data_IF_699124916280
#
_entry.id   IF_699124916280
#
_cell.length_a   1.000
_cell.length_b   1.000
_cell.length_c   1.000
_cell.angle_alpha   90.00
_cell.angle_beta   90.00
_cell.angle_gamma   90.00
#
_symmetry.space_group_name_H-M   'P 1'
#
loop_
_entity.id
_entity.type
_entity.pdbx_description
1 polymer ?
#
# COMPACT_ATOMS: atom_id res chain seq x y z
N UNK A 1 30.02 9.59 4.41
CA UNK A 1 30.31 8.44 3.26
C UNK A 1 30.38 7.06 3.42
N UNK A 2 31.23 6.79 4.84
CA UNK A 2 31.24 5.13 5.03
C UNK A 2 30.21 4.27 4.97
N UNK A 3 29.01 4.69 5.23
CA UNK A 3 27.58 4.36 5.23
C UNK A 3 27.17 4.32 4.16
N UNK A 4 27.05 4.70 3.39
CA UNK A 4 27.11 4.56 1.75
C UNK A 4 28.10 3.60 0.88
N UNK A 5 28.99 3.36 1.12
CA UNK A 5 30.07 2.77 1.18
C UNK A 5 29.64 1.26 1.43
N UNK A 6 29.36 0.98 2.86
CA UNK A 6 28.92 -0.26 3.43
C UNK A 6 27.48 -0.85 2.70
N UNK A 7 26.52 0.33 2.61
CA UNK A 7 25.33 0.05 1.76
C UNK A 7 25.78 -0.83 0.09
N UNK A 8 26.57 -0.26 -0.35
CA UNK A 8 27.18 -0.80 -1.63
C UNK A 8 27.89 -2.15 -1.74
N UNK A 9 28.65 -2.25 -0.61
CA UNK A 9 29.15 -3.55 -0.49
C UNK A 9 28.08 -4.54 0.39
N UNK A 10 26.94 -4.38 0.43
CA UNK A 10 25.90 -4.97 1.03
C UNK A 10 24.90 -6.04 0.03
N UNK A 11 25.02 -5.06 -1.10
CA UNK A 11 24.21 -5.48 -2.67
C UNK A 11 24.58 -6.53 -3.33
N UNK A 12 26.06 -6.66 -3.39
CA UNK A 12 26.12 -8.77 -3.42
C UNK A 12 26.10 -10.02 -2.46
N UNK A 13 25.71 -9.39 -1.14
CA UNK A 13 25.61 -10.17 -0.13
C UNK A 13 23.92 -10.57 -0.05
N UNK A 14 23.55 -9.65 -0.58
CA UNK A 14 21.68 -9.71 -0.11
C UNK A 14 20.98 -10.02 -1.65
N UNK A 15 21.94 -10.01 -2.46
CA UNK A 15 21.62 -10.59 -4.35
C UNK A 15 21.55 -12.00 -4.01
N UNK A 16 22.73 -12.27 -3.38
CA UNK A 16 23.43 -13.90 -2.80
C UNK A 16 22.43 -14.67 -2.11
N UNK A 17 21.98 -13.75 -0.97
CA UNK A 17 21.31 -14.42 0.07
C UNK A 17 19.62 -14.38 -0.45
N UNK A 18 19.29 -13.60 -1.66
CA UNK A 18 17.89 -13.99 -2.07
C UNK A 18 17.98 -15.04 -3.12
N UNK A 19 18.82 -15.07 -3.81
CA UNK A 19 19.47 -16.50 -5.33
C UNK A 19 18.87 -17.51 -4.21
N UNK A 20 19.75 -17.58 -3.10
CA UNK A 20 19.47 -18.94 -1.91
C UNK A 20 17.92 -19.19 -1.55
N UNK A 21 17.64 -17.85 -0.45
CA UNK A 21 15.92 -18.18 -0.92
C UNK A 21 15.03 -18.48 -1.96
N UNK A 22 15.25 -18.42 -2.65
CA UNK A 22 14.49 -18.26 -4.09
C UNK A 22 14.74 -19.84 -4.56
N UNK A 23 15.91 -20.81 -4.56
CA UNK A 23 15.86 -21.86 -4.38
C UNK A 23 15.47 -22.57 -3.76
N UNK A 24 15.77 -22.31 -2.54
CA UNK A 24 14.69 -22.66 -1.22
C UNK A 24 13.10 -23.12 -1.47
N UNK A 25 12.70 -22.12 -2.07
CA UNK A 25 11.16 -21.88 -2.05
C UNK A 25 11.46 -22.86 -3.22
N UNK A 26 11.71 -23.17 -4.37
CA UNK A 26 11.62 -23.53 -5.13
C UNK A 26 11.34 -25.20 -5.15
N UNK A 27 12.48 -25.68 -3.93
CA UNK A 27 12.58 -26.51 -3.85
C UNK A 27 11.52 -27.16 -2.89
N UNK A 28 11.30 -26.51 -1.79
CA UNK A 28 10.55 -27.02 -0.81
C UNK A 28 8.69 -27.15 -1.29
N UNK A 29 8.63 -25.81 -2.41
CA UNK A 29 7.17 -26.04 -3.09
C UNK A 29 7.31 -27.05 -4.14
N UNK A 30 8.36 -27.33 -4.65
CA UNK A 30 8.07 -28.61 -5.58
C UNK A 30 8.81 -30.22 -5.56
N UNK A 31 8.77 -30.31 -3.63
CA UNK A 31 9.16 -31.69 -3.16
C UNK A 31 8.35 -32.73 -3.64
N UNK A 32 6.86 -32.28 -3.73
CA UNK A 32 6.06 -33.33 -3.68
C UNK A 32 6.02 -34.79 -4.52
N UNK A 33 6.04 -35.67 -4.71
CA UNK A 33 6.38 -36.90 -5.47
C UNK A 33 5.25 -37.04 -6.38
N UNK A 34 4.10 -36.55 -5.88
CA UNK A 34 2.69 -36.94 -6.23
C UNK A 34 2.35 -35.62 -7.46
N UNK A 35 2.97 -34.88 -7.45
CA UNK A 35 2.74 -33.56 -8.04
C UNK A 35 2.42 -33.83 -9.53
N UNK A 36 1.66 -33.37 -10.30
CA UNK A 36 1.42 -33.41 -12.00
C UNK A 36 2.60 -32.61 -12.61
N UNK A 37 3.39 -32.88 -13.34
CA UNK A 37 4.78 -32.45 -14.15
C UNK A 37 3.90 -31.01 -15.04
N UNK A 38 2.70 -30.50 -14.86
CA UNK A 38 2.06 -29.61 -15.27
C UNK A 38 1.41 -28.55 -14.09
N UNK A 39 1.55 -29.10 -12.93
CA UNK A 39 1.06 -28.05 -11.83
C UNK A 39 3.07 -28.00 -11.50
N UNK A 40 3.44 -28.90 -11.48
CA UNK A 40 4.77 -28.45 -10.84
C UNK A 40 5.15 -27.18 -11.90
N UNK A 41 5.56 -26.97 -13.18
CA UNK A 41 6.06 -26.24 -14.15
C UNK A 41 5.01 -25.16 -14.34
N UNK A 42 3.48 -24.64 -13.47
CA UNK A 42 3.41 -24.00 -12.92
C UNK A 42 3.50 -23.11 -11.93
N UNK A 43 3.76 -23.44 -10.72
CA UNK A 43 4.66 -23.33 -9.48
C UNK A 43 5.37 -22.53 -9.60
N UNK A 44 6.80 -23.12 -10.47
CA UNK A 44 7.69 -22.97 -10.72
C UNK A 44 7.71 -21.57 -11.95
N UNK A 45 6.91 -21.42 -12.41
CA UNK A 45 6.80 -19.84 -13.72
C UNK A 45 6.03 -18.88 -12.13
N UNK A 46 5.21 -19.20 -11.27
CA UNK A 46 4.94 -18.37 -10.44
C UNK A 46 5.25 -17.76 -9.56
N UNK A 47 6.11 -18.55 -9.02
CA UNK A 47 7.46 -18.42 -7.96
C UNK A 47 8.54 -17.21 -8.68
N UNK A 48 8.75 -17.70 -10.09
CA UNK A 48 9.78 -16.88 -10.75
C UNK A 48 9.52 -15.03 -10.97
N UNK A 49 7.55 -15.43 -11.50
CA UNK A 49 7.44 -14.15 -11.62
C UNK A 49 7.19 -13.65 -10.38
N UNK A 50 6.66 -13.98 -9.10
CA UNK A 50 6.64 -13.38 -7.77
C UNK A 50 8.16 -12.70 -7.73
N UNK A 51 9.58 -13.76 -7.72
CA UNK A 51 10.50 -13.37 -7.55
C UNK A 51 10.78 -12.17 -8.43
N UNK A 52 10.50 -11.88 -9.37
CA UNK A 52 10.67 -10.48 -10.26
C UNK A 52 10.62 -9.10 -9.68
N UNK A 53 9.48 -9.20 -9.33
CA UNK A 53 8.74 -8.17 -8.06
C UNK A 53 9.29 -8.06 -6.95
N UNK A 54 9.74 -9.01 -6.17
CA UNK A 54 10.54 -9.35 -5.12
C UNK A 54 11.88 -8.22 -5.47
N UNK A 55 12.52 -8.89 -5.81
CA UNK A 55 13.73 -8.38 -6.27
C UNK A 55 13.86 -6.42 -6.57
N UNK A 56 12.54 -6.14 -7.30
CA UNK A 56 12.48 -4.41 -7.67
C UNK A 56 12.23 -4.04 -6.57
N UNK A 57 11.24 -4.83 -5.37
CA UNK A 57 10.48 -3.96 -4.51
C UNK A 57 11.94 -3.64 -3.23
N UNK A 58 12.54 -5.07 -3.39
CA UNK A 58 13.83 -4.94 -2.46
C UNK A 58 14.95 -3.71 -2.76
N UNK A 59 15.15 -3.65 -3.90
CA UNK A 59 16.03 -1.93 -4.90
C UNK A 59 15.66 -1.24 -4.45
N UNK A 60 14.13 -0.94 -4.70
CA UNK A 60 13.71 0.42 -3.87
C UNK A 60 13.24 0.64 -2.45
N UNK A 61 12.98 -0.56 -1.44
CA UNK A 61 13.17 -0.65 -0.16
C UNK A 61 14.72 -0.04 0.25
N UNK A 62 15.93 -0.55 -0.36
CA UNK A 62 16.86 -0.30 -0.26
C UNK A 62 16.99 1.10 -0.43
N UNK A 63 16.73 1.49 -1.92
CA UNK A 63 17.29 2.89 -2.03
C UNK A 63 16.44 3.82 -1.21
N UNK A 64 15.22 3.48 -0.75
CA UNK A 64 15.00 4.46 -0.07
C UNK A 64 14.95 4.87 1.39
N UNK A 65 15.66 3.26 1.85
CA UNK A 65 16.33 3.28 3.74
C UNK A 65 17.85 4.14 3.32
N UNK A 66 18.47 4.23 2.07
CA UNK A 66 19.24 5.12 2.04
C UNK A 66 19.14 6.59 1.70
N UNK A 67 18.31 7.05 0.99
CA UNK A 67 17.49 8.24 1.22
C UNK A 67 17.37 8.49 2.29
N UNK A 68 16.79 7.28 3.37
CA UNK A 68 16.58 7.97 4.36
C UNK A 68 17.62 8.33 5.43
N UNK A 69 18.37 7.48 5.50
CA UNK A 69 19.59 7.76 6.54
C UNK A 69 20.73 9.06 5.66
N UNK A 70 20.59 9.62 4.31
CA UNK A 70 21.82 10.62 3.93
C UNK A 70 20.75 11.59 4.45
N UNK A 71 19.48 11.83 5.03
CA UNK A 71 18.96 13.34 5.19
C UNK A 71 18.29 13.64 4.09
N UNK A 72 18.55 12.99 2.58
CA UNK A 72 17.87 13.11 1.59
C UNK A 72 16.51 12.38 1.38
N UNK A 73 16.14 11.73 2.16
CA UNK A 73 14.44 11.52 2.42
C UNK A 73 13.81 12.79 3.14
N UNK A 74 14.34 14.02 2.77
CA UNK A 74 13.41 15.39 3.22
C UNK A 74 12.34 14.65 1.87
N UNK A 75 10.97 13.96 2.59
CA UNK A 75 9.91 13.85 1.43
C UNK A 75 10.02 15.13 0.52
N UNK A 76 10.02 14.95 -0.96
CA UNK A 76 9.69 16.77 -1.66
C UNK A 76 8.95 17.23 -2.00
N UNK A 77 8.26 17.65 -1.10
CA UNK A 77 7.21 18.03 -0.61
C UNK A 77 6.69 19.80 -1.35
N UNK A 78 8.12 19.75 -1.99
CA UNK A 78 7.95 20.91 -2.51
C UNK A 78 7.42 20.49 -4.46
N UNK A 79 8.33 19.32 -4.56
CA UNK A 79 8.12 18.28 -6.02
C UNK A 79 6.75 18.47 -6.12
N UNK A 80 6.37 17.58 -5.56
CA UNK A 80 4.72 17.06 -5.03
C UNK A 80 3.77 18.15 -5.15
N UNK A 81 4.11 19.53 -4.27
CA UNK A 81 3.39 20.60 -4.10
C UNK A 81 3.51 21.69 -5.45
N UNK A 82 4.22 21.29 -6.43
CA UNK A 82 4.34 22.11 -7.52
C UNK A 82 3.78 21.02 -8.95
N UNK A 83 3.29 19.62 -8.92
CA UNK A 83 2.85 18.80 -9.57
C UNK A 83 1.11 19.00 -8.99
N UNK A 84 0.92 19.31 -8.30
CA UNK A 84 -0.83 19.81 -7.88
C UNK A 84 -1.32 21.05 -8.22
N UNK A 85 -2.31 21.42 -8.65
CA UNK A 85 -3.25 22.02 -8.46
C UNK A 85 -4.01 22.33 -6.71
N UNK A 86 -3.41 23.33 -6.29
CA UNK A 86 -4.53 23.55 -4.84
C UNK A 86 -5.80 23.88 -5.39
N UNK A 87 -7.12 22.96 -4.85
CA UNK A 87 -8.08 23.58 -4.77
C UNK A 87 -8.58 24.67 -4.53
N UNK A 88 -9.57 25.63 -4.76
CA UNK A 88 -9.79 26.86 -4.44
C UNK A 88 -10.54 26.20 -2.78
N UNK A 89 -10.65 26.83 -1.53
CA UNK A 89 -11.46 26.69 -0.37
C UNK A 89 -12.48 26.20 -0.61
N UNK A 90 -12.90 25.17 0.09
CA UNK A 90 -14.84 25.02 -0.16
C UNK A 90 -15.43 24.37 -1.53
N UNK A 91 -14.24 24.19 -2.27
CA UNK A 91 -14.77 23.78 -3.70
C UNK A 91 -15.30 22.08 -3.81
N UNK A 92 -15.89 21.65 -4.29
CA UNK A 92 -16.24 20.41 -4.25
C UNK A 92 -15.03 19.62 -4.79
N UNK A 93 -14.05 20.09 -5.09
CA UNK A 93 -12.88 19.45 -5.26
C UNK A 93 -12.14 19.32 -4.18
N UNK A 94 -12.34 20.37 -3.53
CA UNK A 94 -11.53 20.89 -1.83
C UNK A 94 -12.00 19.82 -0.95
N UNK A 95 -13.55 19.72 -0.71
CA UNK A 95 -13.89 18.55 0.13
C UNK A 95 -13.47 17.51 -0.22
N UNK A 96 -13.94 16.90 -1.90
CA UNK A 96 -13.07 15.24 -1.99
C UNK A 96 -11.66 15.23 -1.30
N UNK A 97 -10.72 16.29 -1.84
CA UNK A 97 -9.46 16.25 -1.09
C UNK A 97 -9.22 15.80 0.05
N UNK A 98 -9.88 16.57 1.24
CA UNK A 98 -9.81 16.68 2.68
C UNK A 98 -10.44 15.26 2.86
N UNK A 99 -11.72 14.61 2.78
CA UNK A 99 -11.88 13.44 2.34
C UNK A 99 -11.31 12.55 2.11
N UNK A 100 -10.46 12.79 1.35
CA UNK A 100 -9.30 11.58 0.98
C UNK A 100 -8.41 11.68 1.56
N UNK A 101 -7.87 12.75 1.85
CA UNK A 101 -6.49 12.64 2.62
C UNK A 101 -6.54 12.04 4.32
N UNK A 102 -8.43 12.50 4.62
CA UNK A 102 -8.54 12.01 5.92
C UNK A 102 -8.54 10.70 6.34
N UNK A 103 -9.28 9.87 5.03
CA UNK A 103 -9.41 8.56 4.68
C UNK A 103 -8.19 7.70 4.23
N UNK A 104 -6.96 7.81 3.90
CA UNK A 104 -6.33 7.42 2.49
C UNK A 104 -4.87 8.74 2.79
N UNK A 105 -4.53 9.00 4.33
CA UNK A 105 -2.92 9.87 3.79
C UNK A 105 -2.26 9.32 3.26
N UNK A 106 -1.52 9.71 2.58
CA UNK A 106 0.21 9.11 2.02
C UNK A 106 1.03 9.67 3.09
N UNK A 107 1.20 10.47 3.64
CA UNK A 107 2.31 11.22 4.53
C UNK A 107 1.87 10.85 6.12
N UNK A 108 1.09 9.92 6.32
CA UNK A 108 0.48 10.23 7.94
C UNK A 108 0.27 8.37 8.32
N UNK A 109 1.40 8.53 9.42
CA UNK A 109 0.91 7.03 10.03
C UNK A 109 -0.75 7.10 10.80
N UNK A 110 -0.70 5.39 10.73
CA UNK A 110 -2.14 4.99 11.42
C UNK A 110 -2.28 5.83 12.97
N UNK A 111 -1.55 5.99 13.77
CA UNK A 111 -1.27 6.75 14.94
C UNK A 111 -1.68 8.39 14.60
N UNK A 112 -0.98 8.95 13.52
CA UNK A 112 -1.47 10.66 13.24
C UNK A 112 -2.70 10.45 12.62
N UNK A 113 -3.64 9.55 12.28
CA UNK A 113 -4.57 9.80 11.71
C UNK A 113 -5.91 9.43 12.80
N UNK A 114 -5.60 8.67 13.98
CA UNK A 114 -6.12 8.53 15.40
C UNK A 114 -6.18 10.31 16.09
N UNK A 115 -5.47 11.29 15.63
CA UNK A 115 -5.56 12.25 16.37
C UNK A 115 -6.31 13.36 15.51
N UNK A 116 -6.59 13.04 14.15
CA UNK A 116 -7.85 13.83 13.34
C UNK A 116 -8.98 13.53 14.06
N UNK A 117 -9.93 14.39 14.66
CA UNK A 117 -11.36 14.62 15.04
C UNK A 117 -12.25 14.01 13.52
N UNK A 118 -12.02 14.66 12.59
CA UNK A 118 -12.69 14.33 11.68
C UNK A 118 -12.28 12.98 11.01
N UNK A 119 -11.48 11.85 11.30
CA UNK A 119 -10.74 10.86 11.28
C UNK A 119 -12.27 10.23 11.90
N UNK A 120 -12.04 10.35 13.01
CA UNK A 120 -13.01 9.56 13.77
C UNK A 120 -14.56 9.91 13.36
N UNK A 121 -15.24 10.96 13.34
CA UNK A 121 -16.57 11.28 12.25
C UNK A 121 -16.84 10.14 11.26
N UNK A 122 -16.10 9.96 10.09
CA UNK A 122 -16.02 9.50 9.18
C UNK A 122 -15.31 7.93 9.20
N UNK A 123 -15.07 7.39 9.86
CA UNK A 123 -15.01 5.87 10.57
C UNK A 123 -15.97 5.74 11.37
N UNK A 124 -16.74 6.47 12.03
CA UNK A 124 -18.21 5.94 12.71
C UNK A 124 -19.30 5.68 11.45
N UNK A 125 -19.37 6.99 10.67
CA UNK A 125 -20.06 6.74 9.57
C UNK A 125 -19.62 5.41 8.93
N UNK A 126 -18.53 4.88 8.34
CA UNK A 126 -17.83 3.78 7.84
C UNK A 126 -18.54 2.30 8.37
N UNK A 127 -18.46 2.68 9.63
CA UNK A 127 -18.57 1.20 10.32
C UNK A 127 -20.13 0.86 10.91
N UNK A 128 -21.16 2.31 10.69
CA UNK A 128 -22.95 1.94 10.99
C UNK A 128 -23.20 1.05 9.85
N UNK A 129 -23.76 0.02 9.97
CA UNK A 129 -24.32 -0.75 8.23
C UNK A 129 -25.51 -0.39 8.74
N UNK A 130 -26.46 0.17 9.64
CA UNK A 130 -27.74 0.45 9.30
C UNK A 130 -28.37 0.91 8.71
N UNK A 131 -29.24 1.11 7.94
CA UNK A 131 -30.08 1.74 6.67
C UNK A 131 -29.43 1.98 5.60
N UNK A 132 -28.16 0.99 5.33
CA UNK A 132 -27.76 1.34 3.84
C UNK A 132 -26.86 2.24 3.54
N UNK A 133 -26.27 2.80 4.78
CA UNK A 133 -25.48 4.36 4.94
C UNK A 133 -23.99 3.97 4.71
N UNK A 134 -23.83 2.55 5.19
CA UNK A 134 -22.25 2.58 4.88
C UNK A 134 -21.87 1.84 3.50
N UNK A 135 -22.94 1.55 2.33
CA UNK A 135 -22.67 0.90 1.24
C UNK A 135 -22.93 2.78 0.53
N UNK A 136 -23.93 3.67 0.91
CA UNK A 136 -23.56 4.83 0.50
C UNK A 136 -22.51 5.81 0.92
N UNK A 137 -21.77 5.53 1.92
CA UNK A 137 -20.66 6.10 2.15
C UNK A 137 -19.21 5.55 1.05
N UNK A 138 -19.26 4.08 1.01
CA UNK A 138 -18.37 3.54 0.65
C UNK A 138 -18.32 4.03 -1.21
N UNK A 139 -20.02 3.71 -1.64
CA UNK A 139 -20.00 4.66 -2.93
C UNK A 139 -19.49 5.60 -3.59
N UNK A 140 -20.18 6.67 -2.24
CA UNK A 140 -19.54 8.01 -2.09
C UNK A 140 -17.48 8.37 -2.49
N UNK A 141 -16.83 7.51 -1.33
CA UNK A 141 -15.66 7.27 -1.39
C UNK A 141 -15.09 6.54 -2.95
N UNK A 142 -15.75 5.47 -3.46
CA UNK A 142 -15.68 5.45 -4.27
C UNK A 142 -15.14 6.62 -5.74
N UNK A 143 -16.57 7.03 -5.54
CA UNK A 143 -16.33 8.11 -6.90
C UNK A 143 -15.50 8.90 -6.52
N UNK A 144 -15.12 9.39 -5.31
CA UNK A 144 -14.28 10.09 -5.21
C UNK A 144 -12.51 9.64 -5.34
N UNK A 145 -12.57 8.64 -5.71
CA UNK A 145 -11.17 8.17 -5.73
C UNK A 145 -11.28 7.49 -7.34
N UNK A 146 -12.58 7.26 -8.46
CA UNK A 146 -12.53 6.98 -9.40
C UNK A 146 -12.00 8.58 -10.14
N UNK A 147 -12.71 9.78 -9.96
CA UNK A 147 -12.73 10.96 -10.48
C UNK A 147 -11.29 11.75 -10.67
N UNK A 148 -10.32 10.87 -9.75
CA UNK A 148 -9.00 11.65 -9.99
C UNK A 148 -8.49 10.90 -11.40
N UNK A 149 -8.24 12.01 -12.48
CA UNK A 149 -7.59 11.31 -13.75
C UNK A 149 -6.16 11.74 -13.66
N UNK A 150 -5.12 11.19 -13.93
CA UNK A 150 -5.66 9.47 -13.65
C UNK A 150 -5.78 9.39 -12.40
N UNK A 151 -6.48 8.37 -12.21
CA UNK A 151 -6.98 6.84 -10.94
C UNK A 151 -5.64 7.02 -10.12
N UNK A 152 -5.37 7.39 -8.67
CA UNK A 152 -4.23 6.79 -8.20
C UNK A 152 -4.58 5.43 -7.57
N UNK A 153 -3.89 4.84 -7.85
CA UNK A 153 -3.64 3.38 -7.81
C UNK A 153 -3.41 3.05 -6.06
N UNK A 154 -2.72 3.43 -5.24
CA UNK A 154 -2.61 4.05 -4.60
C UNK A 154 -3.66 4.05 -3.51
N UNK A 155 -4.49 5.01 -3.80
CA UNK A 155 -5.82 5.37 -3.36
C UNK A 155 -6.56 4.26 -3.63
N UNK A 156 -6.99 3.82 -4.56
CA UNK A 156 -8.07 2.77 -5.15
C UNK A 156 -7.59 1.13 -3.77
N UNK A 157 -5.73 0.91 -3.76
CA UNK A 157 -5.82 -0.32 -3.29
C UNK A 157 -5.76 -0.30 -2.12
N UNK A 158 -5.78 1.36 -1.44
CA UNK A 158 -6.27 1.89 0.18
C UNK A 158 -7.79 1.07 0.40
N UNK A 159 -8.34 1.53 -0.50
CA UNK A 159 -10.03 1.75 -0.43
C UNK A 159 -10.59 0.11 -0.74
N UNK A 160 -9.68 -0.37 -1.38
CA UNK A 160 -10.32 -1.96 -1.16
C UNK A 160 -9.87 -2.80 0.00
N UNK A 161 -8.53 -2.18 0.61
CA UNK A 161 -8.18 -2.87 1.92
C UNK A 161 -9.05 -2.20 2.78
N UNK A 162 -9.44 -1.24 3.37
CA UNK A 162 -10.04 -0.09 4.60
C UNK A 162 -11.30 -0.94 4.41
N UNK A 163 -11.92 -0.84 2.91
CA UNK A 163 -13.71 -1.55 3.15
C UNK A 163 -13.45 -2.85 3.37
N UNK A 164 -12.80 -3.78 2.87
CA UNK A 164 -12.75 -4.88 3.46
C UNK A 164 -12.69 -5.31 4.68
N UNK A 165 -11.62 -4.91 5.41
CA UNK A 165 -11.42 -4.55 6.62
C UNK A 165 -12.75 -3.96 7.73
N UNK A 166 -12.88 -2.75 7.43
CA UNK A 166 -14.18 -2.52 7.95
C UNK A 166 -15.18 -3.68 8.23
N UNK A 167 -15.81 -4.26 6.94
CA UNK A 167 -16.85 -5.46 6.72
C UNK A 167 -16.20 -6.37 7.91
N UNK A 168 -14.93 -7.26 8.32
CA UNK A 168 -14.79 -8.06 9.25
C UNK A 168 -14.89 -7.12 10.50
N UNK A 169 -14.54 -5.84 10.92
CA UNK A 169 -14.57 -5.59 11.88
C UNK A 169 -15.83 -5.39 12.50
N UNK A 170 -16.84 -5.00 11.39
CA UNK A 170 -18.36 -4.58 11.60
C UNK A 170 -19.32 -5.71 11.98
N UNK A 171 -18.85 -7.09 10.89
CA UNK A 171 -19.71 -8.48 11.35
C UNK A 171 -19.25 -9.50 12.04
N UNK A 172 -17.48 -8.84 12.73
CA UNK A 172 -17.51 -9.86 13.56
C UNK A 172 -17.25 -9.00 15.24
N UNK A 173 -17.51 -7.95 15.28
CA UNK A 173 -17.36 -7.37 16.52
C UNK A 173 -18.74 -6.67 16.92
N UNK A 174 -19.35 -6.40 15.95
CA UNK A 174 -21.05 -5.66 16.26
C UNK A 174 -21.93 -6.72 16.47
N UNK A 175 -22.14 -7.89 15.64
CA UNK A 175 -23.05 -9.01 15.47
C UNK A 175 -22.28 -10.50 16.09
N UNK A 176 -21.40 -10.42 17.51
CA UNK A 176 -21.88 -11.15 18.42
C UNK A 176 -22.22 -10.93 19.80
#
# INVERSE_FOLDING_TARGET
>A
DAFKSLFSLSGGMRTKMLMALREMVKETMVSDPDMPGCLRRRMEHSIDQAWADIIIYEEKMVADAQNSLTGRAERDWEGLAMMGRRPMTFSPMWVRAKVLYCMFPFDRSIFGQIKDPLWWILLIISMVPQYGIRSIFWAVVLLFVLRGCPADEYQLVSYILTFKGTQVISSGVVMS
#
